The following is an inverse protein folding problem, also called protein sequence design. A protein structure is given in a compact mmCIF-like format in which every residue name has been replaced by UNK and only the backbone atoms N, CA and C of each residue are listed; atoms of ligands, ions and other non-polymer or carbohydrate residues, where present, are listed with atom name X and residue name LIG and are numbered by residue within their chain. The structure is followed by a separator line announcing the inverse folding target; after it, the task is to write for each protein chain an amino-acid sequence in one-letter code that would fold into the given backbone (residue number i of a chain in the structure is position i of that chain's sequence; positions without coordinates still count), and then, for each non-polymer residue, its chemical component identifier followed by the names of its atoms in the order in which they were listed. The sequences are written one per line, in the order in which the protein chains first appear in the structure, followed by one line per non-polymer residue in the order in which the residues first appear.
data_IF_371257146031
#
_entry.id   IF_371257146031
#
_cell.length_a   1.000
_cell.length_b   1.000
_cell.length_c   1.000
_cell.angle_alpha   90.00
_cell.angle_beta   90.00
_cell.angle_gamma   90.00
#
_symmetry.space_group_name_H-M   'P 1'
#
loop_
_entity.id
_entity.type
_entity.pdbx_description
1 polymer ?
#
# COMPACT_ATOMS: atom_id res chain seq x y z
N UNK A 1 -65.74 45.96 72.41
CA UNK A 1 -67.05 44.86 72.74
C UNK A 1 -66.44 43.80 71.98
N UNK A 2 -65.84 42.61 72.51
CA UNK A 2 -66.15 41.36 72.56
C UNK A 2 -66.90 40.86 71.48
N UNK A 3 -66.26 39.70 71.02
CA UNK A 3 -65.65 38.44 71.83
C UNK A 3 -64.88 37.43 71.00
N UNK A 4 -64.05 37.12 71.35
CA UNK A 4 -63.58 35.44 71.14
C UNK A 4 -64.05 34.84 71.28
N UNK A 5 -64.35 33.29 71.08
CA UNK A 5 -63.25 32.30 70.42
C UNK A 5 -64.27 31.03 69.80
N UNK A 6 -63.32 30.26 69.28
CA UNK A 6 -63.59 28.97 69.37
C UNK A 6 -62.02 28.06 68.94
N UNK A 7 -61.58 27.29 69.62
CA UNK A 7 -60.92 26.23 68.97
C UNK A 7 -61.06 24.91 68.15
N UNK A 8 -61.16 24.63 67.03
CA UNK A 8 -60.97 23.13 66.48
C UNK A 8 -59.73 22.77 66.06
N UNK A 9 -59.27 21.39 67.01
CA UNK A 9 -58.11 21.09 66.93
C UNK A 9 -57.90 19.75 65.52
N UNK A 10 -56.51 19.38 65.38
CA UNK A 10 -56.32 18.43 64.92
C UNK A 10 -56.67 17.96 63.33
N UNK A 11 -55.51 17.46 62.29
CA UNK A 11 -55.23 16.65 62.13
C UNK A 11 -53.60 16.71 61.05
N UNK A 12 -52.55 16.28 61.85
CA UNK A 12 -51.67 16.19 60.75
C UNK A 12 -51.62 14.72 60.38
N UNK A 13 -51.37 14.73 58.88
CA UNK A 13 -51.15 13.63 58.09
C UNK A 13 -49.84 14.15 57.15
N UNK A 14 -48.35 13.64 57.97
CA UNK A 14 -47.51 13.79 56.89
C UNK A 14 -47.74 12.89 55.81
N UNK A 15 -47.66 13.73 54.46
CA UNK A 15 -46.87 12.68 53.35
C UNK A 15 -45.60 13.16 53.07
N UNK A 16 -44.33 12.66 53.13
CA UNK A 16 -43.58 12.82 52.81
C UNK A 16 -43.23 12.73 51.48
N UNK A 17 -43.36 13.83 50.40
CA UNK A 17 -43.14 13.85 49.01
C UNK A 17 -41.57 13.11 48.96
N UNK A 18 -41.26 11.93 48.96
CA UNK A 18 -39.93 11.95 47.93
C UNK A 18 -39.69 12.41 46.71
N UNK A 19 -38.77 13.71 46.98
CA UNK A 19 -38.22 13.79 45.54
C UNK A 19 -37.19 12.86 45.02
N UNK A 20 -37.66 11.71 44.19
CA UNK A 20 -36.97 10.80 43.28
C UNK A 20 -36.36 11.97 42.62
N UNK A 21 -34.90 12.55 42.62
CA UNK A 21 -33.75 13.06 41.78
C UNK A 21 -33.56 12.32 40.77
N UNK A 22 -34.42 11.98 39.91
CA UNK A 22 -34.08 11.01 38.43
C UNK A 22 -32.73 11.30 37.74
N UNK A 23 -31.85 11.06 38.54
CA UNK A 23 -30.49 11.80 37.68
C UNK A 23 -30.32 10.89 36.41
N UNK A 24 -30.79 11.73 35.17
CA UNK A 24 -31.04 11.33 34.01
C UNK A 24 -29.25 11.05 33.67
N UNK A 25 -29.03 10.04 33.38
CA UNK A 25 -27.36 9.44 33.17
C UNK A 25 -27.20 9.72 31.34
N UNK A 26 -27.77 10.82 31.08
CA UNK A 26 -26.62 11.23 29.70
C UNK A 26 -25.76 9.95 29.09
N UNK A 27 -26.39 8.87 28.61
CA UNK A 27 -25.57 8.41 27.80
C UNK A 27 -25.03 8.83 26.85
N UNK A 28 -23.77 9.94 26.77
CA UNK A 28 -23.50 10.26 25.65
C UNK A 28 -22.57 8.95 24.84
N UNK A 29 -23.04 8.95 23.64
CA UNK A 29 -22.69 7.68 23.19
C UNK A 29 -21.28 7.59 22.54
N UNK A 30 -20.21 7.01 22.90
CA UNK A 30 -19.05 6.94 22.91
C UNK A 30 -19.05 6.46 21.73
N UNK A 31 -18.86 7.95 20.98
CA UNK A 31 -18.24 7.84 19.10
C UNK A 31 -17.00 6.87 18.87
N UNK A 32 -17.18 6.18 18.23
CA UNK A 32 -15.56 5.34 18.02
C UNK A 32 -14.29 6.06 18.35
N UNK A 33 -13.48 5.36 19.54
CA UNK A 33 -12.50 6.34 19.56
C UNK A 33 -11.44 6.51 18.37
N UNK A 34 -11.23 7.93 18.03
CA UNK A 34 -10.46 8.41 17.01
C UNK A 34 -9.30 7.68 16.98
N UNK A 35 -8.83 6.83 16.04
CA UNK A 35 -7.41 6.14 15.83
C UNK A 35 -6.36 7.39 15.51
N UNK A 36 -5.11 7.42 15.61
CA UNK A 36 -4.59 7.83 14.88
C UNK A 36 -4.85 8.18 13.54
N UNK A 37 -4.32 9.27 12.82
CA UNK A 37 -5.01 9.78 11.42
C UNK A 37 -4.08 10.78 10.92
N UNK A 38 -4.01 10.46 9.65
CA UNK A 38 -3.37 11.71 9.13
C UNK A 38 -4.46 12.29 8.44
N UNK A 39 -4.39 13.54 8.69
CA UNK A 39 -6.29 14.44 8.24
C UNK A 39 -5.15 15.19 7.05
N UNK A 40 -4.17 15.93 7.06
CA UNK A 40 -3.65 16.21 6.06
C UNK A 40 -2.10 15.91 5.58
N UNK A 41 -1.59 15.60 4.34
CA UNK A 41 -2.61 15.91 3.22
C UNK A 41 -3.79 14.89 3.19
N UNK A 42 -4.81 15.10 2.40
CA UNK A 42 -5.61 14.20 2.05
C UNK A 42 -5.24 12.92 0.65
N UNK A 43 -5.86 11.70 1.16
CA UNK A 43 -5.58 10.64 0.09
C UNK A 43 -5.94 10.87 -1.06
N UNK A 44 -4.94 11.03 -2.32
CA UNK A 44 -5.18 11.56 -3.45
C UNK A 44 -4.50 12.81 -3.89
N UNK A 45 -4.15 13.60 -2.95
CA UNK A 45 -3.63 14.74 -2.91
C UNK A 45 -2.57 14.62 -4.10
N UNK A 46 -2.59 16.15 -4.62
CA UNK A 46 -0.99 16.24 -5.53
C UNK A 46 -0.44 17.26 -5.35
N UNK A 47 0.63 17.19 -5.16
CA UNK A 47 1.96 17.72 -4.23
C UNK A 47 2.73 17.98 -5.25
N UNK A 48 3.75 18.95 -5.15
CA UNK A 48 5.14 19.10 -6.05
C UNK A 48 6.36 18.99 -5.09
N UNK A 49 7.04 18.05 -5.94
CA UNK A 49 8.80 17.93 -5.42
C UNK A 49 9.03 18.95 -4.79
N UNK A 50 10.21 18.79 -4.19
CA UNK A 50 10.98 19.65 -3.34
C UNK A 50 10.10 20.96 -2.57
N UNK A 51 8.86 21.21 -2.40
CA UNK A 51 8.00 21.83 -2.21
C UNK A 51 7.87 21.60 -0.02
N UNK A 52 7.63 22.52 0.41
CA UNK A 52 6.96 21.43 1.44
C UNK A 52 5.69 21.71 1.66
N UNK A 53 4.58 20.56 2.29
CA UNK A 53 3.40 20.30 2.68
C UNK A 53 3.06 20.67 3.91
N UNK A 54 2.09 21.29 4.22
CA UNK A 54 1.01 21.12 5.53
C UNK A 54 0.91 19.24 5.58
N UNK A 55 1.30 19.02 6.80
CA UNK A 55 1.04 17.55 7.67
C UNK A 55 0.16 17.93 9.03
N UNK A 56 -1.02 17.58 9.40
CA UNK A 56 -1.47 17.31 10.09
C UNK A 56 -2.07 16.01 10.58
N UNK A 57 -1.96 15.21 12.05
CA UNK A 57 -2.28 14.46 12.34
C UNK A 57 -2.92 14.94 13.80
N UNK A 58 -3.95 13.59 13.70
CA UNK A 58 -5.03 14.01 15.05
C UNK A 58 -5.03 12.46 15.44
N UNK A 59 -4.78 12.59 17.14
CA UNK A 59 -4.15 11.25 17.90
C UNK A 59 -5.61 10.75 18.69
N UNK A 60 -6.82 11.11 18.39
CA UNK A 60 -8.15 10.96 19.12
C UNK A 60 -8.47 11.39 20.12
N UNK A 61 -8.52 10.47 21.26
CA UNK A 61 -8.87 10.07 22.77
C UNK A 61 -7.41 9.89 23.55
N UNK A 62 -6.60 10.07 22.89
CA UNK A 62 -5.46 9.15 23.26
C UNK A 62 -4.28 10.73 23.77
N UNK A 63 -4.86 10.83 24.83
CA UNK A 63 -3.66 11.67 25.28
C UNK A 63 -2.64 11.68 25.88
N UNK A 64 -1.45 11.96 25.02
CA UNK A 64 0.13 11.05 25.51
C UNK A 64 1.20 11.00 24.29
N UNK A 65 0.53 11.45 23.27
CA UNK A 65 1.60 11.21 21.87
C UNK A 65 3.14 11.99 22.39
N UNK A 66 3.76 11.12 22.51
CA UNK A 66 4.86 11.70 22.42
C UNK A 66 6.33 11.87 21.22
N UNK A 67 5.63 11.39 20.02
CA UNK A 67 6.29 11.30 18.55
C UNK A 67 5.87 10.72 17.84
N UNK A 68 5.99 11.75 16.19
CA UNK A 68 5.44 11.47 15.33
C UNK A 68 6.63 11.31 14.40
N UNK A 69 7.04 10.37 13.71
CA UNK A 69 7.70 9.67 12.64
C UNK A 69 7.31 9.56 11.36
N UNK A 70 7.69 10.76 10.42
CA UNK A 70 7.10 10.88 9.03
C UNK A 70 8.12 10.35 7.78
N UNK A 71 7.88 9.38 7.06
CA UNK A 71 8.50 8.72 5.83
C UNK A 71 7.77 8.97 4.78
N UNK A 72 8.61 8.85 3.64
CA UNK A 72 8.31 9.45 2.13
C UNK A 72 8.57 7.77 1.67
N UNK A 73 8.12 7.40 0.63
CA UNK A 73 8.10 5.85 -0.24
C UNK A 73 7.75 6.84 -1.01
N UNK A 74 8.02 5.58 -2.59
CA UNK A 74 7.23 5.78 -3.61
C UNK A 74 6.20 4.67 -3.25
N UNK A 75 4.91 4.47 -4.00
CA UNK A 75 4.52 3.86 -4.12
C UNK A 75 5.23 2.72 -5.19
N UNK A 76 5.61 1.36 -5.02
CA UNK A 76 6.50 0.34 -5.08
C UNK A 76 5.44 -0.15 -6.48
N UNK A 77 5.90 -0.18 -7.74
CA UNK A 77 5.43 -1.62 -8.71
C UNK A 77 5.68 -2.63 -7.64
N UNK A 78 3.97 -3.29 -7.92
CA UNK A 78 4.26 -4.97 -7.88
C UNK A 78 5.32 -5.24 -8.38
N UNK A 79 5.73 -5.32 -9.40
CA UNK A 79 7.02 -6.12 -10.28
C UNK A 79 8.17 -6.04 -9.12
N UNK A 80 8.76 -4.92 -9.01
CA UNK A 80 9.82 -4.56 -7.76
C UNK A 80 10.26 -5.66 -7.01
N UNK A 81 8.93 -5.98 -6.39
CA UNK A 81 8.96 -7.18 -5.30
C UNK A 81 8.97 -8.23 -5.24
N UNK A 82 8.83 -8.44 -6.31
CA UNK A 82 8.86 -10.11 -6.77
C UNK A 82 9.85 -10.50 -7.45
N UNK A 83 10.51 -9.58 -7.68
CA UNK A 83 11.94 -10.26 -8.75
C UNK A 83 12.70 -10.65 -7.94
N UNK A 84 12.86 -10.36 -6.76
CA UNK A 84 14.23 -10.61 -5.68
C UNK A 84 13.96 -12.01 -5.00
N UNK A 85 13.00 -13.16 -5.64
CA UNK A 85 13.23 -14.43 -4.87
C UNK A 85 13.50 -15.46 -6.02
N UNK A 86 14.56 -15.69 -6.15
CA UNK A 86 15.11 -16.95 -6.96
C UNK A 86 14.31 -18.09 -6.33
N UNK A 87 14.02 -19.05 -7.33
CA UNK A 87 13.29 -20.46 -6.33
C UNK A 87 14.33 -21.18 -5.47
N UNK A 88 15.87 -20.86 -4.87
CA UNK A 88 16.27 -20.89 -4.07
C UNK A 88 16.24 -20.41 -2.59
N UNK A 89 15.47 -19.25 -2.43
CA UNK A 89 15.48 -18.47 -1.26
C UNK A 89 16.07 -17.59 -0.71
N UNK A 90 17.12 -17.21 -2.03
CA UNK A 90 18.37 -16.42 -1.79
C UNK A 90 17.98 -14.99 -2.68
N UNK A 91 17.92 -13.79 -1.68
CA UNK A 91 17.74 -12.91 -2.38
C UNK A 91 18.98 -12.60 -3.10
N UNK A 92 18.69 -12.32 -4.31
CA UNK A 92 20.06 -11.55 -5.51
C UNK A 92 20.29 -10.50 -4.84
N UNK A 93 21.35 -9.89 -4.96
CA UNK A 93 21.97 -8.62 -4.57
C UNK A 93 21.21 -7.20 -5.40
N UNK A 94 20.01 -7.00 -5.82
CA UNK A 94 19.65 -5.52 -6.93
C UNK A 94 17.92 -5.99 -6.40
N UNK A 95 17.19 -6.96 -5.60
CA UNK A 95 16.29 -7.28 -5.68
C UNK A 95 15.56 -6.57 -3.89
N UNK A 96 14.84 -5.69 -3.82
CA UNK A 96 14.35 -5.26 -3.00
C UNK A 96 12.74 -6.17 -2.52
N UNK A 97 13.44 -7.13 -2.22
CA UNK A 97 11.87 -7.90 -1.37
C UNK A 97 11.37 -7.18 -0.64
N UNK A 98 10.07 -6.58 -0.52
CA UNK A 98 9.33 -5.64 0.42
C UNK A 98 9.22 -6.19 1.57
N UNK A 99 8.91 -7.59 1.66
CA UNK A 99 9.02 -8.28 2.85
C UNK A 99 10.36 -8.05 4.23
N UNK A 100 11.31 -7.81 3.20
CA UNK A 100 12.44 -7.67 4.43
C UNK A 100 12.54 -6.53 5.00
N UNK A 101 11.63 -5.48 4.13
CA UNK A 101 11.92 -4.45 4.87
C UNK A 101 10.75 -3.52 6.05
N UNK A 102 9.47 -4.52 6.56
CA UNK A 102 9.06 -4.70 7.30
C UNK A 102 9.04 -5.30 8.38
N UNK A 103 10.32 -5.35 9.67
CA UNK A 103 10.33 -5.63 10.69
C UNK A 103 9.32 -5.42 11.63
N UNK A 104 8.75 -6.36 12.12
CA UNK A 104 7.62 -5.88 13.25
C UNK A 104 8.50 -5.67 14.49
N UNK A 105 8.65 -5.00 15.57
CA UNK A 105 8.52 -4.76 16.58
C UNK A 105 8.12 -5.97 17.50
N UNK A 106 9.35 -6.43 17.97
CA UNK A 106 9.21 -7.56 18.65
C UNK A 106 8.47 -7.15 20.10
N UNK A 107 7.77 -6.07 20.23
CA UNK A 107 7.45 -5.70 21.54
C UNK A 107 5.92 -5.34 21.19
N UNK A 108 5.48 -4.53 20.29
CA UNK A 108 4.39 -3.72 19.91
C UNK A 108 3.52 -4.62 18.65
N UNK A 109 4.72 -5.51 18.05
CA UNK A 109 3.73 -5.92 16.45
C UNK A 109 3.53 -5.00 15.56
N UNK A 110 4.10 -3.61 15.83
CA UNK A 110 3.60 -2.59 14.73
C UNK A 110 4.72 -2.72 13.68
N UNK A 111 4.72 -2.28 12.78
CA UNK A 111 5.40 -2.45 11.13
C UNK A 111 7.01 -1.34 11.79
N UNK A 112 8.41 -1.92 12.09
CA UNK A 112 9.14 -1.33 11.80
C UNK A 112 9.82 -0.66 10.54
N UNK A 113 9.63 0.54 10.11
CA UNK A 113 10.15 0.66 8.66
C UNK A 113 11.36 0.51 8.42
N UNK A 114 12.04 -0.76 7.84
CA UNK A 114 13.42 -0.72 7.04
C UNK A 114 13.87 -0.33 6.29
N UNK A 115 13.04 0.22 4.85
CA UNK A 115 12.94 0.77 3.81
C UNK A 115 14.04 2.16 3.92
N UNK A 116 14.56 2.24 2.76
CA UNK A 116 15.54 3.22 2.78
C UNK A 116 13.94 4.49 2.26
N UNK A 117 13.46 5.03 3.18
CA UNK A 117 12.28 6.43 2.69
C UNK A 117 13.41 7.25 1.98
N UNK A 118 12.55 7.99 0.84
CA UNK A 118 13.47 8.83 0.32
C UNK A 118 13.71 10.29 1.39
N UNK A 119 13.02 10.52 2.10
CA UNK A 119 13.05 11.37 3.11
C UNK A 119 12.41 10.55 4.79
N UNK A 120 12.88 11.07 5.69
CA UNK A 120 12.17 10.50 7.33
C UNK A 120 12.52 12.33 8.34
N UNK A 121 11.71 12.49 8.74
CA UNK A 121 11.15 13.68 9.72
C UNK A 121 10.98 12.84 10.90
N UNK A 122 11.16 13.86 12.18
CA UNK A 122 10.71 13.28 13.66
C UNK A 122 10.54 14.29 14.03
N UNK A 123 9.29 14.46 14.56
CA UNK A 123 8.66 15.25 15.17
C UNK A 123 8.18 15.02 16.89
N UNK A 124 9.11 15.60 17.59
CA UNK A 124 8.57 15.26 18.98
C UNK A 124 7.90 16.81 20.17
N UNK A 125 7.69 17.47 19.42
CA UNK A 125 6.29 18.97 19.73
C UNK A 125 5.54 19.15 19.01
N UNK A 126 4.28 19.37 20.10
CA UNK A 126 3.11 19.48 19.08
C UNK A 126 2.98 21.05 19.17
N UNK A 127 2.08 21.37 18.20
CA UNK A 127 1.57 20.27 17.34
C UNK A 127 2.56 19.25 16.37
N UNK A 128 2.25 17.97 16.59
CA UNK A 128 2.58 17.48 15.48
C UNK A 128 2.48 17.38 13.92
N UNK A 129 3.27 17.88 13.27
CA UNK A 129 2.98 17.67 11.96
C UNK A 129 3.77 19.11 11.58
N UNK A 130 2.98 19.92 10.91
CA UNK A 130 3.45 21.08 10.23
C UNK A 130 4.38 21.32 9.10
N UNK A 131 5.27 21.86 8.19
CA UNK A 131 5.62 21.90 6.95
C UNK A 131 6.77 20.64 6.70
N UNK A 132 6.44 19.65 5.85
CA UNK A 132 6.85 18.26 5.77
C UNK A 132 7.63 19.02 4.20
N UNK A 133 8.73 18.49 4.29
CA UNK A 133 9.80 18.38 2.62
C UNK A 133 9.00 17.45 2.02
N UNK A 134 8.03 17.49 1.10
CA UNK A 134 8.48 16.60 -0.30
C UNK A 134 9.75 16.22 -1.11
N UNK A 135 10.04 15.09 -1.02
CA UNK A 135 11.80 14.92 -1.39
C UNK A 135 11.72 15.29 -3.34
N UNK A 136 13.04 16.07 -3.29
CA UNK A 136 13.11 16.65 -4.40
C UNK A 136 13.23 15.55 -5.39
N UNK A 137 13.24 14.45 -5.21
CA UNK A 137 13.65 13.32 -6.30
C UNK A 137 11.99 12.63 -6.47
N UNK A 138 10.87 12.69 -5.48
CA UNK A 138 9.89 12.24 -5.67
C UNK A 138 9.15 12.47 -7.08
N UNK A 139 8.85 11.49 -7.52
CA UNK A 139 7.76 11.32 -8.97
C UNK A 139 6.84 10.68 -8.92
N UNK A 140 5.19 10.75 -9.13
CA UNK A 140 4.06 9.77 -9.35
C UNK A 140 3.62 9.28 -8.03
N UNK A 141 3.00 8.10 -7.86
CA UNK A 141 2.12 8.25 -6.41
C UNK A 141 3.33 7.72 -6.02
N UNK A 142 3.07 8.40 -4.43
CA UNK A 142 3.53 8.36 -3.07
C UNK A 142 2.81 8.06 -2.27
N UNK A 143 3.55 7.54 -0.99
CA UNK A 143 2.81 6.76 0.22
C UNK A 143 3.73 7.62 1.31
N UNK A 144 3.24 8.56 2.13
CA UNK A 144 3.26 9.20 3.40
C UNK A 144 2.80 8.63 4.86
N UNK A 145 4.09 7.81 5.42
CA UNK A 145 3.86 7.07 6.71
C UNK A 145 3.67 7.85 7.37
N UNK A 146 2.68 7.84 8.77
CA UNK A 146 3.25 8.39 10.02
C UNK A 146 2.95 7.55 10.85
N UNK A 147 4.10 7.16 11.66
CA UNK A 147 4.22 6.55 12.97
C UNK A 147 4.43 7.06 13.82
N UNK A 148 3.09 6.46 15.24
CA UNK A 148 3.31 8.14 16.21
C UNK A 148 3.59 6.91 17.55
N UNK A 149 4.52 7.26 18.28
CA UNK A 149 5.08 6.74 20.09
C UNK A 149 3.62 7.37 20.74
N UNK A 150 2.77 6.25 21.58
CA UNK A 150 1.50 6.92 22.48
C UNK A 150 2.15 6.61 24.22
N UNK A 151 2.72 7.75 24.94
CA UNK A 151 2.79 6.93 26.53
C UNK A 151 1.66 6.73 26.44
N UNK A 152 1.73 5.44 27.32
CA UNK A 152 0.91 4.73 28.07
C UNK A 152 0.96 4.65 29.92
N UNK A 153 1.96 5.85 29.70
CA UNK A 153 2.32 6.02 32.01
C UNK A 153 3.07 4.45 32.28
N UNK A 154 2.42 3.86 33.32
CA UNK A 154 3.38 2.64 33.92
C UNK A 154 3.28 1.56 32.74
N UNK A 155 2.40 1.43 31.74
CA UNK A 155 2.07 -0.06 30.49
C UNK A 155 3.21 0.45 30.06
N UNK A 156 3.69 1.31 29.67
CA UNK A 156 5.01 2.00 28.45
C UNK A 156 4.62 2.36 27.57
N UNK A 157 4.69 2.36 26.00
CA UNK A 157 4.60 3.24 24.56
C UNK A 157 3.95 2.10 24.09
N UNK A 158 2.72 2.82 23.26
CA UNK A 158 2.32 1.97 22.60
C UNK A 158 2.32 2.78 21.11
N UNK A 159 2.28 1.91 19.95
CA UNK A 159 2.89 2.46 18.74
C UNK A 159 1.69 2.35 17.63
N UNK A 160 1.32 3.42 17.13
CA UNK A 160 0.21 3.23 16.07
C UNK A 160 0.75 3.97 14.86
N UNK A 161 0.14 3.56 13.55
CA UNK A 161 0.56 4.27 12.53
C UNK A 161 -1.00 4.22 11.68
N UNK A 162 -0.57 5.71 10.46
CA UNK A 162 -1.39 5.39 9.42
C UNK A 162 -0.50 6.28 8.04
N UNK A 163 -1.40 6.07 6.86
CA UNK A 163 -0.80 6.36 5.95
C UNK A 163 -1.80 7.13 4.84
N UNK A 164 -1.09 7.70 3.95
CA UNK A 164 -1.96 8.17 2.62
C UNK A 164 -1.17 8.35 1.73
N UNK A 165 -1.68 8.11 0.90
CA UNK A 165 -1.40 8.11 -0.78
C UNK A 165 -1.46 9.28 -1.35
N UNK A 166 -0.22 10.07 -2.37
CA UNK A 166 -0.42 10.87 -2.92
C UNK A 166 -0.02 11.08 -4.08
N UNK A 167 -0.15 11.65 -4.84
CA UNK A 167 0.76 12.20 -6.58
C UNK A 167 1.49 13.66 -6.24
N UNK A 168 3.09 12.66 -6.30
CA UNK A 168 3.92 14.00 -6.80
C UNK A 168 4.27 14.50 -7.89
N UNK A 169 4.29 15.51 -8.32
CA UNK A 169 4.19 16.19 -9.68
C UNK A 169 5.37 16.68 -9.44
N UNK A 170 6.82 16.83 -10.33
CA UNK A 170 7.85 17.67 -10.62
C UNK A 170 7.86 19.04 -10.69
N UNK A 171 8.95 19.91 -10.14
CA UNK A 171 8.55 21.31 -10.22
C UNK A 171 9.09 21.77 -11.50
N UNK A 172 9.67 21.00 -12.08
CA UNK A 172 10.76 21.43 -13.35
C UNK A 172 10.82 20.51 -14.77
N UNK A 173 10.57 20.95 -15.86
CA UNK A 173 10.35 19.67 -17.08
C UNK A 173 10.93 18.82 -17.21
N UNK A 174 10.27 17.96 -17.79
CA UNK A 174 11.50 16.72 -18.71
C UNK A 174 11.82 16.95 -19.80
N UNK A 175 13.30 16.91 -19.29
CA UNK A 175 13.69 17.12 -20.87
C UNK A 175 13.94 15.64 -21.51
N UNK A 176 14.57 14.57 -21.12
CA UNK A 176 14.92 13.64 -21.85
C UNK A 176 14.49 12.20 -20.86
N UNK A 177 13.86 11.34 -21.44
CA UNK A 177 13.65 9.80 -21.43
C UNK A 177 14.24 8.55 -21.55
N UNK A 178 14.92 7.32 -20.80
CA UNK A 178 15.70 6.58 -21.65
C UNK A 178 15.81 4.95 -20.67
N UNK A 179 15.53 4.41 -21.11
CA UNK A 179 15.91 3.11 -20.50
C UNK A 179 16.88 2.52 -19.92
N UNK A 180 17.02 2.42 -18.51
CA UNK A 180 18.21 2.20 -17.56
C UNK A 180 18.86 0.48 -17.89
N UNK A 181 19.15 0.41 -19.11
CA UNK A 181 19.54 -0.87 -19.71
C UNK A 181 20.39 -1.04 -20.12
N UNK A 182 20.88 -2.34 -21.00
CA UNK A 182 21.30 -2.61 -22.06
C UNK A 182 21.00 -2.38 -23.18
N UNK A 183 21.33 -2.33 -24.96
CA UNK A 183 20.89 -1.34 -25.32
C UNK A 183 21.64 -2.92 -27.01
N UNK A 184 21.29 -3.55 -27.49
CA UNK A 184 20.03 -3.93 -27.45
C UNK A 184 19.92 -4.46 -26.39
N UNK A 185 18.04 -4.81 -25.63
CA UNK A 185 18.26 -5.92 -24.68
C UNK A 185 18.01 -7.12 -25.24
N UNK A 186 18.73 -8.10 -24.43
CA UNK A 186 18.24 -9.73 -24.52
C UNK A 186 17.82 -10.04 -23.47
N UNK A 187 16.69 -10.91 -23.98
CA UNK A 187 16.40 -11.75 -22.98
C UNK A 187 15.94 -13.45 -23.07
N UNK A 188 16.33 -13.68 -22.19
CA UNK A 188 16.53 -15.21 -22.43
C UNK A 188 18.09 -16.46 -22.47
N UNK A 189 18.39 -17.30 -23.47
CA UNK A 189 19.72 -17.93 -22.75
C UNK A 189 20.78 -17.15 -23.10
N UNK A 190 20.55 -16.21 -24.52
CA UNK A 190 21.78 -15.19 -24.20
C UNK A 190 22.24 -14.11 -23.73
N UNK A 191 20.73 -13.52 -23.33
CA UNK A 191 20.39 -12.10 -22.81
C UNK A 191 20.66 -12.42 -20.96
N UNK A 192 21.75 -11.82 -20.14
CA UNK A 192 21.70 -11.58 -19.26
C UNK A 192 21.36 -10.53 -18.31
N UNK A 193 20.50 -9.74 -18.19
CA UNK A 193 20.53 -8.73 -16.85
C UNK A 193 20.14 -9.57 -15.72
N UNK A 194 21.57 -9.19 -14.69
CA UNK A 194 20.84 -9.70 -13.27
C UNK A 194 20.34 -8.68 -12.84
N UNK A 195 19.61 -7.56 -13.46
CA UNK A 195 18.64 -6.30 -12.72
C UNK A 195 17.53 -6.75 -13.31
N UNK A 196 16.97 -7.72 -13.93
CA UNK A 196 16.14 -8.06 -13.96
C UNK A 196 15.46 -9.35 -13.65
N UNK A 197 16.24 -9.83 -13.32
CA UNK A 197 16.12 -11.70 -12.82
C UNK A 197 16.47 -12.37 -13.65
N UNK A 198 16.17 -13.80 -13.96
CA UNK A 198 15.75 -15.03 -14.92
C UNK A 198 14.53 -14.75 -15.64
N UNK A 199 14.69 -13.85 -16.42
CA UNK A 199 13.76 -13.87 -17.65
C UNK A 199 14.26 -14.80 -19.09
N UNK A 200 14.07 -16.53 -18.63
CA UNK A 200 14.32 -17.51 -19.31
C UNK A 200 13.02 -18.36 -19.77
N UNK A 201 12.00 -17.84 -19.43
CA UNK A 201 10.16 -18.91 -19.67
C UNK A 201 9.58 -17.92 -20.48
N UNK A 202 8.05 -18.47 -20.98
CA UNK A 202 7.40 -17.94 -21.70
C UNK A 202 6.32 -17.34 -20.83
N UNK A 203 5.46 -16.73 -20.74
CA UNK A 203 5.05 -16.33 -19.61
C UNK A 203 5.12 -15.18 -18.45
N UNK A 204 6.73 -15.08 -18.33
CA UNK A 204 7.53 -14.82 -17.24
C UNK A 204 7.10 -13.25 -17.20
N UNK A 205 6.77 -12.66 -16.09
CA UNK A 205 6.40 -10.82 -16.16
C UNK A 205 7.62 -9.85 -15.59
N UNK A 206 7.99 -9.22 -16.02
CA UNK A 206 9.21 -8.07 -15.37
C UNK A 206 8.89 -6.71 -15.70
N UNK A 207 9.59 -5.63 -14.97
CA UNK A 207 9.75 -4.25 -15.43
C UNK A 207 10.90 -4.30 -15.73
N UNK A 208 10.91 -2.88 -16.60
CA UNK A 208 12.72 -2.57 -16.96
C UNK A 208 12.32 -1.07 -16.39
N UNK A 209 13.27 -0.56 -16.23
CA UNK A 209 13.87 0.94 -15.61
C UNK A 209 13.26 1.41 -16.51
N UNK A 210 13.11 2.80 -16.30
CA UNK A 210 13.00 3.93 -17.18
C UNK A 210 13.18 5.16 -16.26
N UNK A 211 14.09 5.78 -16.47
CA UNK A 211 14.60 7.00 -16.20
C UNK A 211 14.32 8.44 -16.56
N UNK A 212 13.91 9.56 -16.44
CA UNK A 212 14.10 10.74 -16.82
C UNK A 212 15.00 11.65 -16.37
N UNK A 213 15.89 12.44 -17.14
CA UNK A 213 16.50 13.85 -17.08
C UNK A 213 15.25 14.58 -16.81
N UNK A 214 15.62 15.35 -15.28
CA UNK A 214 14.83 17.05 -15.83
C UNK A 214 15.71 18.05 -15.67
N UNK A 215 14.82 19.42 -16.00
CA UNK A 215 15.89 20.51 -15.70
C UNK A 215 16.65 21.22 -14.69
N UNK A 216 16.15 20.46 -13.61
CA UNK A 216 17.25 20.62 -12.20
C UNK A 216 18.30 19.60 -12.26
N UNK A 217 18.59 18.99 -13.60
CA UNK A 217 19.68 18.09 -13.46
C UNK A 217 19.63 16.79 -12.76
N UNK A 218 18.17 16.70 -12.16
CA UNK A 218 17.64 15.49 -11.59
C UNK A 218 17.36 14.13 -12.10
N UNK A 219 17.73 12.92 -12.23
CA UNK A 219 17.47 11.55 -12.81
C UNK A 219 16.24 11.58 -11.91
N UNK A 220 14.87 11.11 -12.24
CA UNK A 220 14.16 10.32 -11.58
C UNK A 220 13.15 9.28 -12.27
N UNK A 221 12.82 8.37 -11.44
CA UNK A 221 12.37 7.22 -12.35
C UNK A 221 10.78 7.22 -12.47
N UNK A 222 10.86 6.94 -14.14
CA UNK A 222 9.81 7.05 -14.75
C UNK A 222 8.98 5.68 -14.72
N UNK A 223 9.46 4.06 -14.69
CA UNK A 223 8.84 2.83 -15.27
C UNK A 223 7.54 3.36 -14.40
N UNK A 224 6.85 3.76 -13.57
CA UNK A 224 5.48 3.12 -13.24
C UNK A 224 4.45 4.19 -14.00
N UNK A 225 3.55 3.83 -14.73
CA UNK A 225 2.49 4.40 -15.18
C UNK A 225 1.53 5.88 -14.33
N UNK A 226 2.35 5.37 -12.79
CA UNK A 226 1.81 6.63 -12.24
C UNK A 226 2.30 8.05 -12.30
N UNK A 227 3.80 8.00 -12.69
CA UNK A 227 4.36 9.19 -13.35
C UNK A 227 3.94 9.96 -14.73
N UNK A 228 3.31 9.32 -15.14
CA UNK A 228 2.15 9.60 -16.35
C UNK A 228 3.27 8.65 -17.97
N UNK A 229 3.74 7.94 -17.81
CA UNK A 229 4.92 6.85 -18.49
C UNK A 229 3.60 6.00 -19.25
N UNK A 230 3.79 5.89 -20.81
CA UNK A 230 3.15 4.91 -21.44
C UNK A 230 3.97 3.87 -22.18
N UNK A 231 3.65 3.18 -22.27
CA UNK A 231 4.31 1.67 -22.92
C UNK A 231 4.13 1.18 -24.38
N UNK A 232 4.40 0.86 -25.33
CA UNK A 232 3.88 0.49 -26.13
C UNK A 232 4.85 -0.65 -27.17
N UNK A 233 4.27 -2.11 -27.19
CA UNK A 233 5.15 -2.47 -27.95
C UNK A 233 5.21 -3.12 -29.00
N UNK A 234 6.01 -3.22 -30.21
CA UNK A 234 6.41 -3.40 -31.70
C UNK A 234 5.48 -4.66 -32.05
N UNK A 235 5.77 -5.29 -31.37
CA UNK A 235 4.95 -6.78 -31.36
C UNK A 235 4.40 -7.57 -30.17
N UNK A 236 3.25 -7.51 -29.76
CA UNK A 236 2.32 -7.93 -28.94
C UNK A 236 2.20 -9.75 -28.38
N UNK A 237 3.19 -10.32 -29.63
CA UNK A 237 3.11 -11.61 -29.55
C UNK A 237 4.62 -12.16 -29.30
N UNK A 238 5.44 -11.82 -29.35
CA UNK A 238 6.77 -11.20 -28.62
C UNK A 238 6.60 -10.72 -27.19
N UNK A 239 6.57 -9.36 -27.09
CA UNK A 239 6.83 -8.67 -25.44
C UNK A 239 5.67 -7.99 -26.06
N UNK A 240 4.75 -8.80 -24.29
CA UNK A 240 3.45 -7.64 -24.26
C UNK A 240 3.52 -7.02 -23.08
N UNK A 241 2.93 -5.63 -23.34
CA UNK A 241 3.01 -4.20 -21.93
C UNK A 241 1.43 -4.74 -21.27
N UNK A 242 1.30 -5.01 -20.10
CA UNK A 242 0.34 -5.19 -19.39
C UNK A 242 -0.28 -3.73 -18.61
N UNK A 243 -1.19 -3.33 -18.23
CA UNK A 243 -1.63 -2.59 -17.84
C UNK A 243 -1.21 -1.43 -16.66
N UNK A 244 -0.31 -2.00 -16.07
CA UNK A 244 0.72 -1.10 -14.80
C UNK A 244 1.81 -1.16 -15.34
N UNK A 245 2.43 -0.96 -16.44
CA UNK A 245 3.73 -1.02 -17.27
C UNK A 245 4.37 -1.67 -17.21
N UNK A 246 3.86 -2.95 -16.94
CA UNK A 246 4.99 -4.30 -16.58
C UNK A 246 4.84 -4.96 -17.75
N UNK A 247 5.92 -5.81 -18.16
CA UNK A 247 6.26 -6.64 -19.38
C UNK A 247 5.80 -8.13 -19.29
N UNK A 248 5.50 -8.91 -20.14
CA UNK A 248 5.09 -10.20 -20.25
C UNK A 248 6.09 -10.93 -21.66
N UNK A 249 6.85 -11.68 -21.40
CA UNK A 249 7.01 -12.61 -22.38
C UNK A 249 6.06 -13.58 -22.99
N UNK A 250 6.00 -13.19 -24.39
CA UNK A 250 4.72 -14.38 -25.10
C UNK A 250 5.46 -14.98 -25.95
N UNK A 251 6.61 -14.62 -26.81
CA UNK A 251 6.98 -15.69 -27.56
C UNK A 251 8.36 -15.14 -27.99
N UNK A 252 9.07 -16.32 -28.83
CA UNK A 252 10.80 -15.80 -29.06
C UNK A 252 10.41 -14.92 -30.18
N UNK A 253 11.17 -14.11 -30.40
CA UNK A 253 11.53 -13.18 -31.91
C UNK A 253 12.59 -11.96 -31.80
N UNK A 254 12.15 -10.73 -32.52
CA UNK A 254 12.73 -9.78 -32.34
C UNK A 254 11.45 -8.30 -32.22
N UNK A 255 11.52 -7.71 -31.51
CA UNK A 255 10.43 -6.29 -31.24
C UNK A 255 10.94 -5.01 -30.93
N UNK A 256 10.67 -4.21 -30.38
CA UNK A 256 11.00 -2.95 -29.89
C UNK A 256 9.94 -2.30 -28.92
N UNK A 257 10.59 -2.04 -28.01
CA UNK A 257 9.62 -1.14 -26.87
C UNK A 257 9.75 0.32 -26.83
N UNK A 258 8.81 1.07 -26.64
CA UNK A 258 8.30 2.50 -27.06
C UNK A 258 8.42 3.23 -25.65
N UNK A 259 8.99 3.39 -24.85
CA UNK A 259 8.17 4.06 -23.58
C UNK A 259 7.89 6.06 -24.08
N UNK A 260 7.09 6.46 -23.57
CA UNK A 260 6.73 8.03 -23.83
C UNK A 260 6.11 8.31 -21.98
N UNK A 261 6.57 10.30 -22.44
CA UNK A 261 6.14 10.54 -20.96
C UNK A 261 6.59 12.17 -21.32
N UNK A 262 5.24 12.94 -21.22
CA UNK A 262 5.71 14.37 -21.00
C UNK A 262 6.04 15.23 -22.63
N UNK A 263 5.89 14.22 -23.62
CA UNK A 263 6.17 14.83 -25.17
C UNK A 263 7.38 13.85 -25.30
N UNK A 264 8.18 13.43 -24.41
CA UNK A 264 9.12 12.35 -24.68
C UNK A 264 9.16 11.06 -25.06
N UNK A 265 10.44 10.34 -25.56
CA UNK A 265 10.16 8.92 -26.06
C UNK A 265 11.22 8.33 -26.20
N UNK A 266 11.41 7.04 -26.13
CA UNK A 266 12.31 6.23 -26.17
C UNK A 266 12.46 5.29 -26.47
N UNK A 267 13.15 4.62 -27.82
CA UNK A 267 13.22 2.96 -28.00
C UNK A 267 13.90 2.37 -27.90
N UNK A 268 13.91 1.18 -27.65
CA UNK A 268 14.80 0.08 -27.00
C UNK A 268 14.47 -0.96 -28.13
N UNK A 269 15.42 -2.11 -28.78
CA UNK A 269 15.60 -2.64 -29.47
C UNK A 269 15.45 -4.31 -28.71
N UNK A 270 14.62 -4.56 -28.84
CA UNK A 270 14.51 -6.41 -27.98
C UNK A 270 14.64 -7.55 -28.40
N UNK A 271 15.01 -8.51 -28.34
CA UNK A 271 15.42 -9.94 -28.59
C UNK A 271 14.89 -11.25 -27.23
N UNK A 272 14.15 -11.74 -28.10
CA UNK A 272 13.61 -12.55 -26.58
C UNK A 272 14.29 -14.08 -27.55
N UNK A 273 14.72 -14.76 -26.70
CA UNK A 273 15.43 -16.21 -26.95
C UNK A 273 14.94 -17.48 -25.74
N UNK A 274 13.73 -17.35 -25.58
CA UNK A 274 13.41 -18.51 -24.53
C UNK A 274 13.24 -19.84 -24.53
N UNK A 275 13.14 -21.14 -23.88
CA UNK A 275 13.04 -22.02 -24.07
C UNK A 275 11.56 -22.21 -24.97
N UNK A 276 11.38 -22.61 -25.67
CA UNK A 276 9.98 -22.72 -26.56
C UNK A 276 8.67 -23.87 -25.78
N UNK A 277 9.42 -24.57 -25.27
CA UNK A 277 8.12 -25.45 -24.25
C UNK A 277 7.09 -24.99 -24.03
N UNK A 278 6.42 -25.35 -25.38
CA UNK A 278 4.54 -24.96 -25.03
C UNK A 278 3.58 -25.07 -23.52
N UNK A 279 3.37 -24.35 -23.17
CA UNK A 279 3.23 -23.60 -22.51
C UNK A 279 2.52 -22.01 -21.90
N UNK A 280 1.02 -21.79 -21.27
CA UNK A 280 0.10 -21.22 -21.39
C UNK A 280 0.38 -20.44 -20.19
N UNK A 281 0.41 -19.55 -19.72
CA UNK A 281 0.29 -19.17 -18.53
C UNK A 281 -0.92 -19.06 -17.51
N UNK A 282 -0.78 -18.93 -16.55
CA UNK A 282 -2.14 -19.74 -15.75
C UNK A 282 -2.98 -18.36 -15.49
N UNK A 283 -3.88 -18.73 -15.14
CA UNK A 283 -5.31 -17.38 -14.82
C UNK A 283 -5.51 -17.39 -13.24
N UNK A 284 -5.27 -16.06 -12.65
CA UNK A 284 -5.03 -15.44 -11.68
C UNK A 284 -6.86 -15.58 -11.28
N UNK A 285 -7.28 -15.58 -10.78
CA UNK A 285 -8.50 -15.36 -10.18
C UNK A 285 -8.76 -15.21 -7.98
N UNK A 286 -8.58 -13.71 -7.82
CA UNK A 286 -8.60 -13.25 -6.77
C UNK A 286 -9.94 -13.29 -6.04
N UNK A 287 -11.07 -13.74 -6.28
CA UNK A 287 -12.06 -13.78 -5.94
C UNK A 287 -12.89 -12.59 -5.94
N UNK A 288 -14.03 -12.58 -5.28
CA UNK A 288 -14.54 -11.53 -5.27
C UNK A 288 -14.57 -10.49 -4.07
N UNK A 289 -15.07 -9.45 -4.23
CA UNK A 289 -14.56 -8.33 -3.37
C UNK A 289 -15.55 -8.65 -1.78
N UNK A 290 -15.44 -7.53 -0.62
CA UNK A 290 -15.46 -8.13 0.24
C UNK A 290 -15.89 -7.24 1.57
N UNK A 291 -17.17 -7.08 2.11
CA UNK A 291 -17.18 -6.09 2.99
C UNK A 291 -17.54 -6.83 4.81
N UNK A 292 -16.83 -6.09 5.56
CA UNK A 292 -16.33 -6.99 6.99
C UNK A 292 -16.28 -5.89 7.92
N UNK A 293 -16.74 -6.10 9.02
CA UNK A 293 -16.61 -5.84 10.27
C UNK A 293 -15.49 -5.67 10.37
N UNK A 294 -14.64 -4.33 11.49
CA UNK A 294 -13.50 -4.56 12.31
C UNK A 294 -12.92 -5.56 13.17
N UNK A 295 -12.16 -6.59 13.05
CA UNK A 295 -12.08 -7.59 14.30
C UNK A 295 -12.27 -8.79 13.14
N UNK A 296 -13.27 -9.16 12.61
CA UNK A 296 -13.99 -10.15 11.62
C UNK A 296 -12.03 -10.64 11.04
N UNK A 297 -12.02 -12.44 11.21
CA UNK A 297 -11.43 -12.98 10.96
C UNK A 297 -11.84 -13.27 8.67
N UNK A 298 -11.23 -12.10 8.02
CA UNK A 298 -11.52 -12.63 6.78
C UNK A 298 -10.60 -13.38 5.80
N UNK A 299 -10.73 -14.38 4.65
CA UNK A 299 -10.10 -15.53 3.87
C UNK A 299 -10.53 -15.40 2.99
N UNK A 300 -9.43 -14.84 2.21
CA UNK A 300 -9.07 -14.69 0.84
C UNK A 300 -9.19 -16.22 -0.16
N UNK A 301 -10.01 -15.78 -1.47
CA UNK A 301 -9.77 -17.01 -1.85
C UNK A 301 -9.82 -16.83 -3.42
N UNK A 302 -8.82 -17.56 -3.95
CA UNK A 302 -7.72 -17.70 -5.05
C UNK A 302 -8.01 -19.20 -5.57
N UNK A 303 -9.08 -19.59 -5.65
CA UNK A 303 -9.28 -21.19 -5.51
C UNK A 303 -9.93 -21.71 -7.47
N UNK A 304 -10.33 -20.13 -7.82
CA UNK A 304 -10.59 -20.16 -8.93
C UNK A 304 -9.84 -19.78 -10.01
N UNK A 305 -8.27 -19.71 -9.33
CA UNK A 305 -7.21 -19.77 -10.33
C UNK A 305 -7.11 -21.04 -11.07
N UNK A 306 -6.79 -21.05 -12.50
CA UNK A 306 -6.62 -22.09 -13.33
C UNK A 306 -4.98 -21.72 -14.03
N UNK A 307 -4.69 -23.29 -14.19
CA UNK A 307 -3.81 -23.82 -15.24
C UNK A 307 -4.38 -23.87 -16.75
N UNK A 308 -4.27 -23.35 -18.15
CA UNK A 308 -4.59 -24.01 -18.94
C UNK A 308 -4.23 -25.45 -19.60
N UNK A 309 -2.93 -25.80 -19.03
CA UNK A 309 -2.70 -27.46 -19.03
C UNK A 309 -3.19 -28.21 -18.06
N UNK A 310 -3.41 -27.66 -17.25
CA UNK A 310 -4.26 -28.49 -15.83
C UNK A 310 -2.90 -28.46 -14.94
N UNK A 311 -2.20 -27.80 -14.93
CA UNK A 311 -0.86 -28.21 -13.75
C UNK A 311 -1.23 -27.57 -12.44
N UNK A 312 -0.09 -27.84 -11.35
CA UNK A 312 -0.58 -27.35 -10.15
C UNK A 312 0.11 -25.71 -10.22
N UNK A 313 -0.67 -25.14 -9.42
CA UNK A 313 -0.51 -23.45 -9.38
C UNK A 313 0.08 -23.49 -8.06
N UNK A 314 1.07 -22.43 -7.36
CA UNK A 314 1.53 -22.02 -6.62
C UNK A 314 0.80 -20.38 -6.52
N UNK A 315 0.81 -20.23 -5.14
CA UNK A 315 0.52 -19.06 -5.23
C UNK A 315 1.03 -17.81 -4.30
N UNK A 316 0.95 -16.49 -4.76
CA UNK A 316 1.44 -15.39 -4.03
C UNK A 316 0.58 -14.34 -3.73
N UNK A 317 0.11 -14.24 -2.85
CA UNK A 317 -0.42 -13.02 -1.92
C UNK A 317 0.29 -12.12 -0.95
N UNK A 318 -0.22 -10.42 -1.85
CA UNK A 318 0.14 -9.34 -1.13
C UNK A 318 -0.40 -8.33 -0.88
N UNK A 319 -0.41 -7.67 -0.12
CA UNK A 319 -0.95 -6.74 0.32
C UNK A 319 -0.80 -5.35 -0.55
N UNK A 320 -1.32 -4.63 -1.77
CA UNK A 320 -0.63 -3.44 -2.51
C UNK A 320 -1.89 -2.17 -1.88
N UNK A 321 -2.84 -2.24 -1.11
CA UNK A 321 -3.22 -0.50 -0.62
C UNK A 321 -3.64 -1.19 0.76
N UNK A 322 -4.01 0.35 1.25
CA UNK A 322 -4.42 0.04 2.97
C UNK A 322 -3.74 0.06 4.47
N UNK A 323 -3.63 0.31 5.23
CA UNK A 323 -2.70 0.02 6.28
C UNK A 323 -2.19 -1.48 6.45
N UNK A 324 -1.29 -1.32 6.63
CA UNK A 324 -0.18 -3.22 6.97
C UNK A 324 -1.04 -3.96 7.73
N UNK A 325 -1.57 -5.08 7.10
CA UNK A 325 -2.33 -6.56 8.18
C UNK A 325 -1.30 -7.79 8.11
N UNK A 326 -1.16 -8.18 8.81
CA UNK A 326 -0.61 -9.35 8.99
C UNK A 326 -1.43 -10.53 8.60
N UNK A 327 -1.13 -11.16 7.26
CA UNK A 327 -1.92 -11.84 6.27
C UNK A 327 -0.95 -13.36 6.76
N UNK A 328 -1.70 -14.51 6.97
CA UNK A 328 -1.27 -15.58 7.23
C UNK A 328 -1.75 -16.62 5.98
N UNK A 329 -0.51 -17.82 6.06
CA UNK A 329 -0.61 -18.80 4.16
C UNK A 329 -0.78 -17.78 3.05
N UNK A 330 -0.03 -17.09 2.71
CA UNK A 330 0.22 -16.31 1.55
C UNK A 330 0.82 -16.83 0.35
N UNK A 331 0.68 -18.12 0.49
CA UNK A 331 1.61 -19.23 -0.21
C UNK A 331 0.26 -20.00 -0.79
N UNK A 332 -0.91 -20.12 -0.03
CA UNK A 332 -1.85 -21.03 -0.07
C UNK A 332 -3.07 -20.15 -1.07
N UNK A 333 -3.95 -20.82 -1.93
CA UNK A 333 -5.18 -20.19 -2.34
C UNK A 333 -5.89 -19.42 -1.59
N UNK A 334 -6.26 -20.01 -0.31
CA UNK A 334 -6.87 -18.86 1.09
C UNK A 334 -6.60 -18.79 1.86
N UNK A 335 -5.65 -17.48 1.71
CA UNK A 335 -5.01 -16.84 3.03
C UNK A 335 -5.93 -16.20 3.55
N UNK A 336 -5.37 -15.85 5.41
CA UNK A 336 -5.95 -14.82 5.97
C UNK A 336 -5.64 -14.13 7.12
N UNK A 337 -6.53 -12.79 7.60
CA UNK A 337 -5.94 -12.19 8.04
C UNK A 337 -7.14 -11.44 8.94
N UNK A 338 -6.57 -10.98 10.00
CA UNK A 338 -7.82 -10.06 11.16
C UNK A 338 -7.77 -8.52 10.27
N UNK A 339 -9.35 -8.22 10.38
CA UNK A 339 -9.50 -7.35 9.57
C UNK A 339 -9.42 -6.53 10.82
N UNK A 340 -8.44 -4.93 10.42
CA UNK A 340 -8.11 -4.03 11.80
C UNK A 340 -9.24 -3.07 12.04
N UNK A 341 -8.76 -2.74 13.72
CA UNK A 341 -10.02 -2.00 13.58
C UNK A 341 -9.68 -0.25 12.99
N UNK A 342 -10.73 0.14 12.49
CA UNK A 342 -10.70 1.67 11.50
C UNK A 342 -11.50 2.52 12.27
N UNK A 343 -11.65 3.57 12.27
CA UNK A 343 -12.26 4.69 12.84
C UNK A 343 -13.59 5.00 12.01
N UNK A 344 -13.39 4.89 10.53
CA UNK A 344 -14.13 4.85 9.05
C UNK A 344 -13.89 3.63 8.27
N UNK A 345 -15.03 3.70 7.43
CA UNK A 345 -14.69 2.49 6.18
C UNK A 345 -13.67 2.87 5.62
N UNK A 346 -12.86 1.53 5.23
CA UNK A 346 -11.46 1.84 4.74
C UNK A 346 -11.71 0.57 3.90
N UNK A 347 -11.07 0.53 2.56
CA UNK A 347 -10.24 -0.40 1.69
C UNK A 347 -9.32 -0.75 1.91
N UNK A 348 -9.35 -2.35 1.59
CA UNK A 348 -7.92 -2.75 1.56
C UNK A 348 -7.36 -3.42 0.31
N UNK A 349 -6.84 -3.58 -0.53
CA UNK A 349 -6.49 -4.27 -1.73
C UNK A 349 -5.18 -5.61 -1.93
N UNK A 350 -5.69 -6.47 -2.13
CA UNK A 350 -4.81 -7.29 -2.35
C UNK A 350 -4.49 -8.26 -3.56
N UNK A 351 -3.56 -8.09 -3.67
CA UNK A 351 -2.92 -8.93 -5.27
C UNK A 351 -2.88 -10.41 -4.79
N UNK A 352 -2.72 -11.06 -5.92
CA UNK A 352 -3.01 -12.45 -6.28
C UNK A 352 -2.42 -13.29 -7.48
N UNK A 353 -1.07 -13.47 -7.49
CA UNK A 353 -0.48 -13.95 -8.56
C UNK A 353 0.08 -15.67 -8.40
N UNK A 354 -0.43 -16.41 -9.63
CA UNK A 354 -0.03 -17.82 -9.25
C UNK A 354 0.78 -18.14 -10.70
N UNK A 355 1.31 -19.10 -10.37
CA UNK A 355 2.64 -19.48 -10.94
C UNK A 355 2.48 -20.85 -10.73
N UNK A 356 2.99 -21.65 -12.39
CA UNK A 356 2.38 -22.94 -13.14
C UNK A 356 4.23 -23.38 -12.56
N UNK A 357 3.83 -24.65 -12.59
CA UNK A 357 5.12 -25.80 -12.24
C UNK A 357 6.32 -25.65 -13.46
N UNK A 358 6.14 -25.12 -14.78
CA UNK A 358 7.36 -24.62 -15.28
C UNK A 358 7.94 -22.75 -14.96
N UNK A 359 6.73 -22.67 -14.48
CA UNK A 359 7.52 -20.89 -13.88
C UNK A 359 6.65 -19.94 -14.36
N UNK A 360 5.49 -19.90 -15.44
CA UNK A 360 4.89 -19.34 -16.27
C UNK A 360 4.04 -18.44 -14.86
N UNK A 361 4.11 -16.94 -15.10
CA UNK A 361 3.24 -16.37 -14.30
C UNK A 361 2.41 -15.76 -14.62
N UNK A 362 1.21 -15.97 -14.09
CA UNK A 362 -0.27 -15.21 -14.32
C UNK A 362 0.09 -13.74 -14.42
N UNK A 363 -1.14 -13.14 -14.96
CA UNK A 363 -1.34 -11.86 -15.10
C UNK A 363 -2.09 -11.50 -13.90
N UNK A 364 -1.59 -10.33 -12.89
CA UNK A 364 -2.18 -10.15 -11.41
C UNK A 364 -3.47 -10.40 -11.34
N UNK A 365 -4.28 -10.83 -10.02
CA UNK A 365 -5.37 -10.29 -10.30
C UNK A 365 -5.36 -9.80 -8.71
N UNK A 366 -6.86 -9.04 -8.41
CA UNK A 366 -7.01 -7.96 -7.53
C UNK A 366 -8.29 -8.17 -6.65
N UNK A 367 -8.16 -8.22 -5.12
CA UNK A 367 -9.47 -8.12 -4.61
C UNK A 367 -9.73 -6.98 -3.78
N UNK A 368 -10.50 -6.37 -3.49
CA UNK A 368 -10.93 -5.27 -2.22
C UNK A 368 -11.27 -5.82 -1.29
N UNK A 369 -10.97 -5.59 -0.12
CA UNK A 369 -11.76 -5.61 1.10
C UNK A 369 -12.58 -4.23 2.02
N UNK A 370 -13.67 -4.21 1.74
CA UNK A 370 -13.78 -3.27 2.95
C UNK A 370 -14.29 -3.41 3.96
N UNK A 371 -13.16 -2.76 4.68
CA UNK A 371 -13.67 -2.66 6.43
C UNK A 371 -14.46 -2.20 7.15
N UNK A 372 -15.87 -2.00 7.67
CA UNK A 372 -16.36 -1.02 8.29
C UNK A 372 -16.11 -0.62 10.11
N UNK A 373 -16.40 -0.14 10.67
CA UNK A 373 -15.97 -0.03 12.01
C UNK A 373 -17.10 -1.00 12.95
#
# INVERSE_FOLDING_TARGET
MRQTPSRGSVNRRNTGACLLALTLLLCVPVGPALAFKIVAPADGAVLTSGQAVPVEVEAGREAGLVEVRYYWYPEQTEALVEQGEDRAGKASQGSMATEKYWQKDSITGAPVVALPALTSTVDRVPPYGGALPVPSDAIGRMRLLAIADISQGRLGRKTVFDEVFVTVQPAVDLLSIDFETEKPLQLGRTGQSSAYGHVDSLGKIFELPVVGEFADGVMRPLSSPSTGTKYSSGDDHILKVLPDGLLQIVGNGKTSLTVTNGGKQATLDVRVEVNPEANEPPVADAGAAKTVKAGTKVRLNGLLSRDPEGEALFYAWSQVRGSKVAMLDVNMAEPSFTAPYVSETRTFRFKLRVTDKKGADSVPAFVDVTVEP
#
